data_IF_838560545836
#
_entry.id   IF_838560545836
#
_cell.length_a   1.000
_cell.length_b   1.000
_cell.length_c   1.000
_cell.angle_alpha   90.00
_cell.angle_beta   90.00
_cell.angle_gamma   90.00
#
_symmetry.space_group_name_H-M   'P 1'
#
loop_
_entity.id
_entity.type
_entity.pdbx_description
1 polymer ?
#
# COMPACT_ATOMS: atom_id res chain seq x y z
N UNK A 1 -11.64 0.35 -9.68
CA UNK A 1 -11.95 1.82 -9.19
C UNK A 1 -11.92 1.56 -7.69
N UNK A 2 -11.19 1.92 -6.69
CA UNK A 2 -11.09 2.33 -5.22
C UNK A 2 -12.34 2.93 -4.75
N UNK A 3 -13.01 3.68 -5.72
CA UNK A 3 -13.79 4.75 -4.95
C UNK A 3 -14.54 4.51 -3.59
N UNK A 4 -15.03 3.15 -3.56
CA UNK A 4 -15.56 3.21 -2.07
C UNK A 4 -14.96 2.75 -1.00
N UNK A 5 -13.91 3.82 -0.65
CA UNK A 5 -13.56 3.61 0.79
C UNK A 5 -13.50 4.80 1.52
N UNK A 6 -14.03 4.63 2.92
CA UNK A 6 -14.13 5.81 3.81
C UNK A 6 -12.67 6.37 4.05
N UNK A 7 -12.28 7.46 3.90
CA UNK A 7 -11.38 8.53 3.89
C UNK A 7 -10.87 8.63 5.88
N UNK A 8 -10.18 8.90 6.42
CA UNK A 8 -9.16 8.71 7.32
C UNK A 8 -8.83 9.97 7.50
N UNK A 9 -9.29 10.85 9.20
CA UNK A 9 -8.72 11.91 9.18
C UNK A 9 -7.24 12.01 9.71
N UNK A 10 -6.81 10.63 10.58
CA UNK A 10 -5.20 10.38 10.89
C UNK A 10 -4.84 11.48 11.55
N UNK A 11 -5.65 11.84 12.68
CA UNK A 11 -5.24 12.88 13.71
C UNK A 11 -4.28 12.29 14.85
N UNK A 12 -4.15 11.25 14.94
CA UNK A 12 -3.61 10.63 16.37
C UNK A 12 -3.03 9.28 15.96
N UNK A 13 -3.34 8.81 14.51
CA UNK A 13 -2.99 7.36 14.42
C UNK A 13 -1.29 7.54 14.41
N UNK A 14 -0.82 6.42 14.80
CA UNK A 14 0.69 6.72 14.00
C UNK A 14 1.06 5.73 13.12
N UNK A 15 -0.08 4.88 12.47
CA UNK A 15 0.62 4.46 11.11
C UNK A 15 -0.28 4.98 9.99
N UNK A 16 -0.15 6.35 10.04
CA UNK A 16 -1.84 6.96 8.80
C UNK A 16 -0.26 7.43 7.77
N UNK A 17 0.61 7.12 7.57
CA UNK A 17 1.68 7.70 6.90
C UNK A 17 2.05 6.31 5.26
N UNK A 18 1.30 5.05 6.23
CA UNK A 18 0.82 4.16 5.32
C UNK A 18 -0.23 3.18 5.67
N UNK A 19 -0.84 4.47 5.93
CA UNK A 19 -2.43 3.71 5.52
C UNK A 19 -2.85 4.20 4.56
N UNK A 20 -3.64 4.10 3.03
CA UNK A 20 -3.93 4.56 2.27
C UNK A 20 -5.40 4.99 2.05
N UNK A 21 -6.28 4.87 3.44
CA UNK A 21 -7.46 6.03 3.47
C UNK A 21 -6.78 6.85 4.46
N UNK A 22 -5.89 6.89 4.53
CA UNK A 22 -5.23 8.53 4.89
C UNK A 22 -4.61 9.36 3.60
N UNK A 23 -3.80 8.94 2.64
CA UNK A 23 -2.61 9.08 1.96
C UNK A 23 -3.83 8.78 -0.03
N UNK A 24 -4.87 8.81 0.13
CA UNK A 24 -5.19 8.17 -1.10
C UNK A 24 -5.92 9.93 -1.51
N UNK A 25 -5.52 10.39 -2.52
CA UNK A 25 -6.15 11.46 -3.12
C UNK A 25 -7.59 11.41 -3.13
N UNK A 26 -8.51 12.61 -2.77
CA UNK A 26 -9.75 13.09 -2.17
C UNK A 26 -10.47 13.78 -3.69
N UNK A 27 -10.79 12.88 -4.43
CA UNK A 27 -11.52 13.05 -5.86
C UNK A 27 -12.84 13.00 -5.81
N UNK A 28 -13.97 14.17 -5.45
CA UNK A 28 -15.12 14.48 -5.37
C UNK A 28 -15.62 14.90 -4.13
N UNK A 29 -16.90 13.88 -4.25
CA UNK A 29 -17.29 13.80 -2.71
C UNK A 29 -16.73 12.16 -2.32
N UNK A 30 -16.54 12.31 -1.41
CA UNK A 30 -15.53 11.11 -0.27
C UNK A 30 -16.33 11.25 1.35
N UNK A 31 -16.55 10.01 1.74
CA UNK A 31 -16.80 10.11 2.81
C UNK A 31 -15.77 9.78 3.87
N UNK A 32 -15.92 10.45 5.18
CA UNK A 32 -14.89 10.40 6.21
C UNK A 32 -15.47 9.62 7.26
N UNK A 33 -13.95 9.17 8.06
CA UNK A 33 -14.56 8.67 9.59
C UNK A 33 -14.28 10.36 10.15
N UNK A 34 -16.09 10.27 11.37
CA UNK A 34 -15.64 11.14 12.35
C UNK A 34 -14.77 11.60 13.25
N UNK A 35 -13.86 9.93 13.61
CA UNK A 35 -13.29 9.66 14.62
C UNK A 35 -11.87 8.58 13.57
N UNK A 36 -10.71 8.58 14.51
CA UNK A 36 -10.14 7.94 14.08
C UNK A 36 -9.94 6.67 14.35
N UNK A 37 -10.36 5.39 13.28
CA UNK A 37 -10.82 4.63 13.99
C UNK A 37 -9.66 3.18 14.86
N UNK A 38 -8.65 4.09 15.09
CA UNK A 38 -7.46 3.21 15.59
C UNK A 38 -7.38 3.00 16.55
N UNK A 39 -6.99 2.16 17.34
CA UNK A 39 -7.57 1.46 19.31
C UNK A 39 -5.89 2.02 19.27
N UNK A 40 -5.55 2.66 20.51
CA UNK A 40 -4.23 2.93 21.05
C UNK A 40 -4.04 1.52 22.42
N UNK A 41 -5.21 1.37 22.70
CA UNK A 41 -5.61 -0.23 23.86
C UNK A 41 -4.44 -1.32 23.37
N UNK A 42 -5.09 -1.69 21.88
CA UNK A 42 -4.88 -2.74 20.71
C UNK A 42 -3.30 -2.39 20.20
N UNK A 43 -2.90 -1.20 19.98
CA UNK A 43 -2.16 -0.86 19.20
C UNK A 43 -2.17 -1.19 17.47
N UNK A 44 -3.63 -0.97 16.95
CA UNK A 44 -3.99 -1.60 15.55
C UNK A 44 -5.23 -0.26 15.57
N UNK A 45 -5.46 -1.22 13.96
CA UNK A 45 -7.12 -0.55 13.52
C UNK A 45 -7.00 -1.46 12.37
N UNK A 46 -8.61 -2.01 12.81
CA UNK A 46 -8.99 -3.14 11.69
C UNK A 46 -9.68 -2.48 10.77
N UNK A 47 -9.41 -1.16 9.66
CA UNK A 47 -9.52 -0.81 8.94
C UNK A 47 -8.29 0.01 8.27
N UNK A 48 -7.39 -0.67 8.76
CA UNK A 48 -5.67 -0.56 8.54
C UNK A 48 -6.08 -0.85 7.05
N UNK A 49 -5.87 -0.06 5.64
CA UNK A 49 -5.04 -0.75 4.83
C UNK A 49 -3.58 -0.21 3.91
N UNK A 50 -2.60 -0.75 4.16
CA UNK A 50 -1.92 -0.83 3.73
C UNK A 50 -1.28 0.02 2.40
N UNK A 51 -0.89 0.85 2.32
CA UNK A 51 -0.29 2.19 1.10
C UNK A 51 0.78 0.38 0.44
N UNK A 52 1.63 -0.11 0.70
CA UNK A 52 2.26 -1.38 0.69
C UNK A 52 1.90 -2.18 -0.74
N UNK A 53 2.29 -2.26 -1.59
CA UNK A 53 1.57 -3.56 -2.74
C UNK A 53 1.55 -4.53 -1.52
N UNK A 54 0.32 -5.91 -2.06
CA UNK A 54 0.03 -7.16 -1.33
C UNK A 54 1.68 -8.08 -1.70
N UNK A 55 2.06 -9.04 -0.55
CA UNK A 55 3.44 -9.40 -0.62
C UNK A 55 3.31 -10.91 -1.82
N UNK A 56 1.78 -11.15 -2.34
CA UNK A 56 1.26 -12.07 -3.43
C UNK A 56 2.30 -11.29 -4.52
N UNK A 57 1.78 -9.78 -4.80
CA UNK A 57 1.95 -9.29 -6.06
C UNK A 57 3.46 -8.77 -5.98
N UNK A 58 3.85 -8.76 -5.16
CA UNK A 58 5.51 -8.64 -5.22
C UNK A 58 6.17 -9.79 -5.55
N UNK A 59 5.75 -10.88 -5.11
CA UNK A 59 6.35 -12.14 -5.19
C UNK A 59 6.45 -12.62 -6.90
N UNK A 60 5.04 -12.28 -7.20
CA UNK A 60 5.07 -12.30 -9.03
C UNK A 60 5.78 -11.38 -9.50
N UNK A 61 5.97 -10.52 -9.45
CA UNK A 61 6.69 -9.38 -10.18
C UNK A 61 8.30 -9.46 -10.02
N UNK A 62 8.81 -9.97 -8.71
CA UNK A 62 9.84 -10.60 -8.35
C UNK A 62 10.34 -11.27 -9.40
N UNK A 63 9.53 -12.39 -9.50
CA UNK A 63 9.83 -13.59 -10.34
C UNK A 63 9.67 -13.15 -11.94
N UNK A 64 9.37 -12.12 -11.87
CA UNK A 64 8.91 -11.79 -13.34
C UNK A 64 10.45 -11.00 -13.65
N UNK A 65 10.91 -9.90 -12.82
CA UNK A 65 11.91 -9.74 -12.58
C UNK A 65 13.12 -10.89 -13.08
N UNK A 66 13.53 -11.63 -12.27
CA UNK A 66 14.29 -12.52 -12.41
C UNK A 66 14.08 -13.67 -13.58
N UNK A 67 13.36 -13.32 -13.89
CA UNK A 67 12.85 -14.23 -15.58
C UNK A 67 13.83 -13.09 -16.65
N UNK A 68 13.14 -12.27 -15.99
CA UNK A 68 13.96 -11.38 -17.74
C UNK A 68 15.27 -11.08 -17.44
N UNK A 69 16.07 -11.09 -16.27
CA UNK A 69 17.39 -11.17 -15.53
C UNK A 69 18.14 -11.90 -16.06
N UNK A 70 17.64 -13.06 -16.89
CA UNK A 70 18.46 -13.63 -17.30
C UNK A 70 18.50 -15.21 -16.20
N UNK A 71 17.56 -15.35 -15.15
CA UNK A 71 17.91 -16.48 -13.76
C UNK A 71 19.07 -16.18 -13.23
N UNK A 72 19.35 -14.86 -13.06
CA UNK A 72 20.77 -14.06 -11.58
C UNK A 72 20.29 -14.89 -10.88
N UNK A 73 21.12 -15.79 -9.87
CA UNK A 73 21.34 -16.07 -9.00
C UNK A 73 21.82 -14.66 -7.75
N UNK A 74 21.54 -15.25 -6.11
CA UNK A 74 21.78 -14.28 -5.35
C UNK A 74 21.60 -12.88 -5.11
N UNK A 75 20.33 -12.47 -6.26
CA UNK A 75 19.66 -11.24 -6.55
C UNK A 75 17.91 -11.31 -5.86
N UNK A 76 18.06 -11.99 -5.18
CA UNK A 76 16.26 -12.38 -4.94
C UNK A 76 15.81 -11.19 -4.11
N UNK A 77 16.42 -10.52 -3.02
CA UNK A 77 16.33 -9.42 -2.02
C UNK A 77 16.05 -8.02 -3.18
N UNK A 78 17.24 -8.02 -4.33
CA UNK A 78 16.96 -6.72 -5.09
C UNK A 78 16.06 -6.93 -5.79
N UNK A 79 15.58 -8.28 -6.23
CA UNK A 79 14.51 -8.22 -7.66
C UNK A 79 13.06 -7.73 -6.44
N UNK A 80 13.03 -8.18 -5.40
CA UNK A 80 11.91 -8.28 -4.71
C UNK A 80 11.84 -6.46 -4.40
N UNK A 81 12.49 -5.72 -3.88
CA UNK A 81 12.55 -4.01 -4.06
C UNK A 81 12.65 -3.60 -5.21
N UNK A 82 12.49 -4.10 -6.33
CA UNK A 82 12.62 -3.55 -7.60
C UNK A 82 11.21 -3.78 -7.96
N UNK A 83 10.43 -4.90 -7.73
CA UNK A 83 9.22 -4.97 -7.59
C UNK A 83 8.03 -4.29 -6.97
N UNK A 84 8.68 -4.23 -6.39
CA UNK A 84 7.92 -3.40 -4.82
C UNK A 84 7.62 -2.04 -5.57
N UNK A 85 9.15 -1.21 -5.50
CA UNK A 85 9.00 -0.26 -6.35
C UNK A 85 8.15 0.07 -7.37
N UNK A 86 8.46 -0.65 -8.60
CA UNK A 86 7.51 -0.80 -9.78
C UNK A 86 5.63 -0.82 -9.35
N UNK A 87 5.46 -1.53 -8.41
CA UNK A 87 4.01 -1.81 -7.98
C UNK A 87 3.67 -0.51 -7.41
N UNK A 88 4.59 -0.09 -6.64
CA UNK A 88 4.22 1.58 -5.80
C UNK A 88 3.89 2.36 -6.88
N UNK A 89 4.90 2.50 -7.59
CA UNK A 89 4.94 3.38 -9.46
C UNK A 89 3.65 3.30 -10.02
N UNK A 90 3.20 2.28 -9.92
CA UNK A 90 2.01 1.57 -11.38
C UNK A 90 0.47 1.97 -10.29
N UNK A 91 0.42 1.39 -9.05
CA UNK A 91 -0.23 2.35 -8.04
C UNK A 91 -1.09 3.64 -8.44
N UNK A 92 0.18 4.68 -8.47
CA UNK A 92 0.76 6.29 -8.43
C UNK A 92 -0.07 6.50 -9.96
N UNK A 93 0.25 6.00 -10.67
CA UNK A 93 0.16 6.11 -11.99
C UNK A 93 -1.37 6.08 -12.59
N UNK A 94 -1.55 4.69 -11.87
CA UNK A 94 -3.29 4.54 -11.82
C UNK A 94 -4.50 5.49 -11.18
N UNK A 95 -3.88 5.84 -10.09
CA UNK A 95 -4.54 6.71 -9.29
C UNK A 95 -5.03 8.08 -9.88
#
# INVERSE_FOLDING_TARGET
MPYDITMCPGQNCPLKQDCYRFTAEILGRQDFFGTDPYSFTTNSCDYFISNRPDDDKIRLKAYEIWQKSGYSDGKSVEHWLQAEKELIELKNLSS
#
